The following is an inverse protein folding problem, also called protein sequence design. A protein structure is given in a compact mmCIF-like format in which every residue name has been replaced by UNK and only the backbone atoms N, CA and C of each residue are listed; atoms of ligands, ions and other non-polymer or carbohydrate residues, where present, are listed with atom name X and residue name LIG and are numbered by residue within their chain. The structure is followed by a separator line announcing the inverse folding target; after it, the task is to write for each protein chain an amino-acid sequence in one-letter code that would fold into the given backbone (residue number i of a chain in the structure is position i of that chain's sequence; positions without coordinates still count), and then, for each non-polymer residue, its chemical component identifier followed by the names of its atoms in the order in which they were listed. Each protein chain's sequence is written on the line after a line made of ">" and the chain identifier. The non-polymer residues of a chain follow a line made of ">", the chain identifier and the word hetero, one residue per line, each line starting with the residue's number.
data_IF_979329478959
#
_entry.id   IF_979329478959
#
_cell.length_a   1.000
_cell.length_b   1.000
_cell.length_c   1.000
_cell.angle_alpha   90.00
_cell.angle_beta   90.00
_cell.angle_gamma   90.00
#
_symmetry.space_group_name_H-M   'P 1'
#
loop_
_entity.id
_entity.type
_entity.pdbx_description
1 polymer ?
#
# COMPACT_ATOMS: atom_id res chain seq x y z
N UNK A 1 15.00 13.43 -1.42
CA UNK A 1 14.16 13.71 -2.77
C UNK A 1 14.75 12.51 -3.39
N UNK A 2 14.07 11.65 -4.52
CA UNK A 2 14.66 10.53 -5.16
C UNK A 2 13.85 10.92 -6.37
N UNK A 3 13.99 11.43 -7.87
CA UNK A 3 13.22 11.32 -8.90
C UNK A 3 13.89 10.47 -10.39
N UNK A 4 13.11 10.09 -10.93
CA UNK A 4 14.01 9.25 -11.95
C UNK A 4 12.58 9.49 -13.35
N UNK A 5 13.83 9.38 -14.31
CA UNK A 5 13.10 9.54 -15.63
C UNK A 5 13.06 8.61 -16.19
N UNK A 6 12.80 8.10 -17.54
CA UNK A 6 12.98 7.19 -18.25
C UNK A 6 12.59 7.78 -19.77
N UNK A 7 13.22 7.94 -20.64
CA UNK A 7 13.31 8.30 -22.09
C UNK A 7 13.50 6.95 -22.89
N UNK A 8 12.16 6.25 -23.73
CA UNK A 8 12.61 5.29 -24.37
C UNK A 8 12.87 5.55 -25.74
N UNK A 9 13.95 5.05 -26.23
CA UNK A 9 14.62 5.47 -27.55
C UNK A 9 14.11 4.17 -28.47
N UNK A 10 12.69 4.06 -28.52
CA UNK A 10 11.83 2.80 -29.15
C UNK A 10 10.44 3.03 -29.08
N UNK A 11 9.56 3.76 -29.95
CA UNK A 11 7.86 3.88 -30.45
C UNK A 11 7.50 2.19 -30.17
N UNK A 12 6.82 2.42 -29.45
CA UNK A 12 6.28 1.28 -29.46
C UNK A 12 4.53 1.14 -30.13
N UNK A 13 3.99 -0.01 -30.56
CA UNK A 13 2.79 0.12 -31.58
C UNK A 13 1.11 0.94 -30.78
N UNK A 14 1.54 0.72 -29.75
CA UNK A 14 0.55 1.07 -28.97
C UNK A 14 0.20 2.94 -28.93
N UNK A 15 1.82 3.79 -29.06
CA UNK A 15 1.65 5.06 -28.86
C UNK A 15 1.66 5.28 -30.27
N UNK A 16 1.48 4.51 -30.87
CA UNK A 16 0.85 5.71 -32.73
C UNK A 16 -0.80 5.69 -32.81
N UNK A 17 -0.98 4.74 -32.10
CA UNK A 17 -2.79 4.36 -32.27
C UNK A 17 -3.11 3.39 -31.06
N UNK A 18 -3.79 3.84 -30.39
CA UNK A 18 -4.34 2.90 -28.85
C UNK A 18 -3.94 3.55 -27.48
N UNK A 19 -3.18 4.30 -26.99
CA UNK A 19 -2.63 5.25 -26.23
C UNK A 19 -3.21 6.71 -26.00
N UNK A 20 -3.51 6.57 -24.38
CA UNK A 20 -4.51 7.85 -24.44
C UNK A 20 -3.02 9.25 -23.95
N UNK A 21 -1.79 9.02 -23.38
CA UNK A 21 -0.67 9.63 -22.97
C UNK A 21 0.17 9.70 -23.41
N UNK A 22 1.16 10.39 -23.00
CA UNK A 22 2.98 10.51 -23.51
C UNK A 22 3.71 9.06 -23.41
N UNK A 23 4.76 9.19 -24.19
CA UNK A 23 5.52 7.70 -24.07
C UNK A 23 6.87 7.80 -22.81
N UNK A 24 6.72 8.94 -22.37
CA UNK A 24 7.61 9.33 -20.92
C UNK A 24 7.10 9.12 -19.56
N UNK A 25 8.04 8.31 -19.23
CA UNK A 25 7.87 7.82 -17.81
C UNK A 25 8.73 8.58 -16.73
N UNK A 26 7.94 9.27 -15.58
CA UNK A 26 8.35 9.94 -14.73
C UNK A 26 8.03 9.64 -13.39
N UNK A 27 9.11 9.52 -12.18
CA UNK A 27 8.41 9.00 -11.04
C UNK A 27 9.29 10.23 -10.03
N UNK A 28 8.69 10.82 -9.29
CA UNK A 28 8.83 11.52 -8.28
C UNK A 28 8.86 10.98 -6.61
N UNK A 29 9.78 10.47 -5.62
CA UNK A 29 9.43 9.91 -4.23
C UNK A 29 10.24 10.95 -3.77
N UNK A 30 9.47 11.73 -2.67
CA UNK A 30 9.44 12.46 -1.31
C UNK A 30 9.49 11.44 -0.07
N UNK A 31 10.55 11.45 0.37
CA UNK A 31 10.48 10.70 2.15
C UNK A 31 11.32 11.71 3.02
N UNK A 32 10.53 11.54 3.97
CA UNK A 32 11.00 12.45 5.11
C UNK A 32 10.96 11.39 6.26
N UNK A 33 12.21 11.83 6.78
CA UNK A 33 12.24 11.01 8.44
C UNK A 33 12.61 11.74 9.57
N UNK A 34 11.99 11.81 10.39
CA UNK A 34 12.53 13.00 11.33
C UNK A 34 12.84 11.39 12.50
N UNK A 35 14.06 11.36 12.94
CA UNK A 35 14.44 10.07 13.59
C UNK A 35 13.76 8.32 13.30
N UNK A 36 13.39 8.66 14.52
CA UNK A 36 12.76 6.98 14.79
C UNK A 36 11.08 7.64 15.24
N UNK A 37 11.06 8.89 15.09
CA UNK A 37 9.62 9.50 15.40
C UNK A 37 8.44 9.65 14.37
N UNK A 38 9.20 9.85 13.70
CA UNK A 38 7.86 10.49 12.22
C UNK A 38 8.53 10.31 11.20
N UNK A 39 7.78 9.40 9.93
CA UNK A 39 8.53 9.13 9.09
C UNK A 39 7.04 9.08 7.96
N UNK A 40 7.03 10.28 6.90
CA UNK A 40 6.13 10.54 6.36
C UNK A 40 6.33 10.33 4.48
N UNK A 41 5.89 9.81 3.64
CA UNK A 41 6.50 9.48 1.93
C UNK A 41 5.16 10.34 1.33
N UNK A 42 5.80 10.74 -0.12
CA UNK A 42 5.02 10.88 -1.14
C UNK A 42 5.69 10.07 -2.16
N UNK A 43 4.88 9.93 -3.42
CA UNK A 43 5.26 9.24 -4.58
C UNK A 43 4.11 9.17 -5.18
N UNK A 44 4.61 10.07 -6.22
CA UNK A 44 3.92 9.98 -7.25
C UNK A 44 4.77 9.19 -8.58
N UNK A 45 3.91 8.67 -9.52
CA UNK A 45 4.34 8.09 -10.44
C UNK A 45 3.31 8.08 -11.73
N UNK A 46 3.47 7.79 -13.20
CA UNK A 46 3.51 8.22 -14.26
C UNK A 46 4.14 7.00 -14.93
N UNK A 47 2.98 6.48 -15.61
CA UNK A 47 3.63 5.52 -16.08
C UNK A 47 3.30 6.23 -18.06
N UNK A 48 4.57 5.40 -18.94
CA UNK A 48 4.18 5.76 -20.20
C UNK A 48 2.84 5.34 -20.74
N UNK A 49 2.54 5.86 -21.44
CA UNK A 49 0.72 6.01 -22.97
C UNK A 49 -0.17 6.04 -21.97
N UNK A 50 -0.14 7.00 -20.46
CA UNK A 50 -1.39 7.21 -19.38
C UNK A 50 -1.59 8.26 -19.32
N UNK A 51 -3.37 8.64 -19.27
CA UNK A 51 -3.56 9.97 -20.05
C UNK A 51 -3.05 11.33 -19.25
N UNK A 52 -2.07 12.45 -19.04
CA UNK A 52 -1.67 13.41 -18.41
C UNK A 52 -2.85 14.31 -18.38
N UNK A 53 -3.22 15.05 -17.57
CA UNK A 53 -4.00 15.98 -17.14
C UNK A 53 -5.37 15.74 -18.77
N UNK A 54 -5.74 14.50 -18.65
CA UNK A 54 -6.43 14.84 -19.46
C UNK A 54 -7.69 13.61 -19.77
N UNK A 55 -9.13 13.22 -19.74
CA UNK A 55 -9.81 12.14 -19.86
C UNK A 55 -10.04 11.37 -18.76
N UNK A 56 -9.81 11.34 -17.57
CA UNK A 56 -10.41 10.95 -16.41
C UNK A 56 -9.31 11.13 -15.14
N UNK A 57 -8.14 11.18 -15.33
CA UNK A 57 -7.28 12.06 -14.08
C UNK A 57 -7.70 13.57 -14.17
N UNK A 58 -8.38 14.28 -13.13
CA UNK A 58 -8.14 15.65 -13.06
C UNK A 58 -6.86 15.64 -12.46
N UNK A 59 -6.15 15.39 -11.98
CA UNK A 59 -5.23 15.65 -10.91
C UNK A 59 -3.83 15.19 -11.45
N UNK A 60 -3.92 15.17 -12.69
CA UNK A 60 -2.23 15.26 -13.09
C UNK A 60 -1.26 13.59 -13.78
N UNK A 61 -1.12 13.12 -12.05
CA UNK A 61 -0.53 11.81 -11.88
C UNK A 61 -1.27 10.79 -11.86
N UNK A 62 -1.33 9.99 -12.53
CA UNK A 62 -2.25 8.37 -12.45
C UNK A 62 -2.01 7.51 -10.92
N UNK A 63 -0.94 7.47 -10.54
CA UNK A 63 -0.37 7.09 -9.01
C UNK A 63 0.09 7.83 -8.05
N UNK A 64 -0.20 8.45 -7.50
CA UNK A 64 -0.33 8.74 -5.50
C UNK A 64 -0.35 7.56 -4.55
N UNK A 65 1.09 8.18 -4.21
CA UNK A 65 1.05 6.94 -2.72
C UNK A 65 1.78 7.58 -1.91
N UNK A 66 0.42 7.77 -0.82
CA UNK A 66 0.64 9.01 0.31
C UNK A 66 1.01 8.16 1.41
N UNK A 67 1.82 8.20 2.85
CA UNK A 67 1.90 7.89 3.80
C UNK A 67 2.87 8.14 4.89
N UNK A 68 2.16 8.23 6.04
CA UNK A 68 2.37 8.90 6.87
C UNK A 68 2.16 8.11 8.50
N UNK A 69 3.28 7.66 9.28
CA UNK A 69 3.73 6.63 10.20
C UNK A 69 4.65 7.67 11.64
N UNK A 70 3.64 7.75 12.69
CA UNK A 70 3.96 7.84 13.23
C UNK A 70 4.52 6.94 14.66
N UNK A 71 5.83 7.31 15.58
CA UNK A 71 6.22 6.11 15.99
C UNK A 71 6.68 6.64 17.23
N UNK A 72 6.62 5.93 18.69
CA UNK A 72 6.92 6.25 19.91
C UNK A 72 6.00 8.45 20.26
N UNK A 73 5.19 8.33 20.11
CA UNK A 73 4.08 9.91 19.92
C UNK A 73 4.14 9.83 22.20
N UNK A 74 3.48 9.01 22.26
CA UNK A 74 2.94 9.07 23.48
C UNK A 74 3.77 7.68 24.21
N UNK A 75 3.30 7.52 25.38
CA UNK A 75 3.77 6.06 26.02
C UNK A 75 3.10 4.88 26.18
N UNK A 76 1.30 5.43 25.84
CA UNK A 76 0.44 4.52 25.34
C UNK A 76 0.34 4.36 23.65
N UNK A 77 0.84 5.12 22.94
CA UNK A 77 0.78 5.24 21.53
C UNK A 77 1.63 4.82 20.91
N UNK A 78 2.34 3.60 20.55
CA UNK A 78 3.67 3.01 20.07
C UNK A 78 3.53 3.61 18.72
N UNK A 79 2.61 2.83 17.75
CA UNK A 79 2.63 3.51 16.32
C UNK A 79 1.37 3.75 15.80
N UNK A 80 1.14 4.31 15.00
CA UNK A 80 -0.04 5.01 14.30
C UNK A 80 0.52 5.30 12.53
N UNK A 81 -0.37 4.83 11.59
CA UNK A 81 0.45 4.74 10.65
C UNK A 81 -1.36 4.96 9.74
N UNK A 82 -1.25 6.13 8.67
CA UNK A 82 -2.21 7.11 8.26
C UNK A 82 -1.94 7.24 6.47
N UNK A 83 -2.81 6.32 5.53
CA UNK A 83 -2.89 6.62 4.14
C UNK A 83 -2.30 5.37 3.68
N UNK A 84 -1.52 4.75 2.79
CA UNK A 84 -0.92 3.65 2.23
C UNK A 84 0.08 3.18 3.37
N UNK A 85 -0.32 1.71 4.12
CA UNK A 85 0.90 0.91 5.09
C UNK A 85 0.75 -0.37 4.53
N UNK A 86 1.66 -1.15 5.55
CA UNK A 86 1.39 -2.38 5.93
C UNK A 86 1.47 -2.89 7.20
N UNK A 87 0.45 -4.19 7.37
CA UNK A 87 0.40 -5.02 8.60
C UNK A 87 1.13 -6.01 8.28
N UNK A 88 1.84 -6.71 9.53
CA UNK A 88 2.36 -7.64 9.51
C UNK A 88 1.38 -8.18 11.17
N UNK A 89 0.81 -9.10 11.04
CA UNK A 89 -0.09 -9.65 12.40
C UNK A 89 -0.12 -10.90 12.48
N UNK A 90 -0.11 -11.76 13.95
CA UNK A 90 0.08 -13.12 13.61
C UNK A 90 1.37 -13.81 13.02
N UNK A 91 2.82 -13.44 13.25
CA UNK A 91 3.65 -13.88 12.63
C UNK A 91 3.81 -13.05 11.05
N UNK A 92 2.48 -13.19 10.91
CA UNK A 92 2.78 -12.94 9.47
C UNK A 92 1.90 -14.03 8.67
N UNK A 93 1.50 -14.77 9.48
CA UNK A 93 0.39 -15.93 9.11
C UNK A 93 -0.98 -15.58 9.15
N UNK A 94 -1.54 -14.78 9.80
CA UNK A 94 -3.15 -14.39 9.08
C UNK A 94 -3.04 -13.09 8.61
N UNK A 95 -1.85 -12.13 8.59
CA UNK A 95 -2.06 -10.89 7.73
C UNK A 95 -0.72 -10.56 7.30
N UNK A 96 -0.06 -10.49 6.32
CA UNK A 96 0.99 -10.34 6.01
C UNK A 96 0.94 -9.78 4.51
N UNK A 97 1.20 -8.06 4.48
CA UNK A 97 1.40 -7.52 3.58
C UNK A 97 2.94 -6.66 3.29
N UNK A 98 3.96 -7.45 3.83
CA UNK A 98 5.17 -7.59 3.54
C UNK A 98 5.60 -8.52 2.02
N UNK A 99 6.82 -8.12 1.56
CA UNK A 99 7.14 -8.75 0.18
C UNK A 99 8.72 -9.24 1.65
N UNK A 100 8.73 -10.65 1.28
CA UNK A 100 9.53 -11.57 1.65
C UNK A 100 10.14 -12.18 0.70
N UNK A 101 11.74 -11.75 0.67
CA UNK A 101 11.94 -12.51 -0.83
C UNK A 101 12.91 -13.63 0.16
N UNK A 102 13.12 -15.19 -0.25
CA UNK A 102 14.00 -16.50 0.27
C UNK A 102 13.87 -16.48 1.24
N UNK A 103 14.77 -17.91 1.75
CA UNK A 103 15.26 -18.28 3.14
C UNK A 103 15.64 -17.48 4.32
N UNK A 104 16.55 -16.68 3.51
CA UNK A 104 17.28 -15.75 4.62
C UNK A 104 16.20 -14.28 5.11
N UNK A 105 14.92 -14.07 4.56
CA UNK A 105 14.01 -13.27 5.02
C UNK A 105 13.34 -13.69 5.88
N UNK A 106 13.35 -14.72 6.39
CA UNK A 106 12.12 -15.63 6.96
C UNK A 106 13.07 -15.91 8.74
N UNK A 107 14.17 -15.61 8.73
CA UNK A 107 14.45 -15.94 10.56
C UNK A 107 14.66 -14.42 11.19
N UNK A 108 15.07 -13.23 10.99
CA UNK A 108 14.18 -11.99 11.29
C UNK A 108 13.16 -11.51 11.40
N UNK A 109 11.75 -12.57 10.38
CA UNK A 109 10.86 -12.19 10.53
C UNK A 109 9.95 -13.51 12.05
N UNK A 110 11.17 -14.51 12.32
CA UNK A 110 10.64 -15.52 13.32
C UNK A 110 11.06 -14.91 14.43
N UNK A 111 11.81 -14.53 14.80
CA UNK A 111 12.41 -13.66 15.91
C UNK A 111 11.62 -12.17 15.96
N UNK A 112 10.46 -11.83 15.33
CA UNK A 112 9.51 -10.81 15.27
C UNK A 112 8.50 -11.32 15.70
N UNK A 113 8.33 -11.51 17.10
CA UNK A 113 6.69 -11.75 17.67
C UNK A 113 6.03 -10.50 17.69
N UNK A 114 4.88 -10.38 17.02
CA UNK A 114 4.56 -9.15 16.99
C UNK A 114 3.74 -8.40 15.96
N UNK A 115 2.74 -7.71 16.14
CA UNK A 115 2.20 -6.61 15.47
C UNK A 115 3.11 -5.46 14.70
N UNK A 116 3.29 -5.55 13.49
CA UNK A 116 4.33 -4.38 12.78
C UNK A 116 3.59 -3.76 11.77
N UNK A 117 3.39 -2.43 12.05
CA UNK A 117 3.18 -1.48 10.82
C UNK A 117 4.18 -0.40 10.81
N UNK A 118 3.74 -0.67 9.16
CA UNK A 118 4.63 -0.21 8.40
C UNK A 118 4.53 0.86 7.26
N UNK A 119 5.41 2.06 6.70
CA UNK A 119 4.83 2.75 6.07
C UNK A 119 4.92 2.25 4.06
N UNK A 120 3.74 2.36 3.44
CA UNK A 120 3.97 1.59 2.02
C UNK A 120 4.77 2.84 1.08
N UNK A 121 6.13 2.88 1.07
CA UNK A 121 7.11 3.66 0.16
C UNK A 121 6.99 3.15 -1.15
N UNK A 122 6.55 2.27 -0.96
CA UNK A 122 6.81 1.37 -2.58
C UNK A 122 6.34 2.04 -3.63
N UNK A 123 6.71 1.57 -5.34
CA UNK A 123 5.97 2.14 -6.27
C UNK A 123 4.37 0.75 -6.99
N UNK A 124 5.24 0.42 -6.25
CA UNK A 124 4.22 -1.17 -6.24
C UNK A 124 2.68 -0.46 -6.10
N UNK A 125 1.70 -0.92 -6.96
CA UNK A 125 0.21 -1.02 -6.99
C UNK A 125 -0.40 -2.26 -6.27
N UNK A 126 0.48 -2.80 -5.66
CA UNK A 126 0.21 -4.22 -5.11
C UNK A 126 0.69 -4.32 -3.74
N UNK A 127 0.29 -5.63 -2.97
CA UNK A 127 0.27 -5.80 -1.51
C UNK A 127 0.25 -4.12 -0.15
N UNK A 128 -0.31 -3.44 -0.48
CA UNK A 128 -0.59 -2.19 0.51
C UNK A 128 -2.31 -2.47 1.27
N UNK A 129 -2.10 -1.85 2.15
CA UNK A 129 -3.54 -1.51 2.87
C UNK A 129 -3.37 -0.17 2.90
N UNK A 130 -4.65 0.61 2.34
CA UNK A 130 -5.12 2.23 2.83
C UNK A 130 -6.24 2.34 3.35
N UNK A 131 -5.52 3.33 4.41
CA UNK A 131 -6.97 3.58 6.10
C UNK A 131 -5.87 3.99 6.96
N UNK A 132 -6.12 3.87 7.66
CA UNK A 132 -5.58 3.72 9.23
C UNK A 132 -5.24 2.66 9.84
N UNK A 133 -4.01 2.61 10.85
CA UNK A 133 -3.93 1.89 11.49
C UNK A 133 -3.13 2.43 12.90
N UNK A 134 -3.07 1.79 14.31
CA UNK A 134 -2.97 2.20 15.17
C UNK A 134 -2.12 0.80 16.31
N UNK A 135 -1.40 1.12 17.13
CA UNK A 135 -0.62 0.02 18.16
C UNK A 135 -0.70 1.10 19.36
N UNK A 136 -1.52 0.89 19.99
CA UNK A 136 -1.67 1.47 21.60
C UNK A 136 -1.52 0.15 22.80
N UNK A 137 -0.65 0.75 23.65
CA UNK A 137 -0.04 0.15 24.46
C UNK A 137 -0.91 0.30 25.87
N UNK A 138 -1.72 -0.23 26.52
CA UNK A 138 -2.63 -0.16 27.38
C UNK A 138 -2.16 0.00 28.41
N UNK A 139 -0.96 -1.11 28.84
CA UNK A 139 -0.02 -1.18 29.96
C UNK A 139 1.62 -1.91 29.63
N UNK A 140 2.07 -1.68 30.48
CA UNK A 140 3.44 -2.61 30.14
C UNK A 140 3.53 -4.40 29.54
N UNK A 141 2.65 -4.48 29.81
CA UNK A 141 2.23 -6.02 29.94
C UNK A 141 1.03 -6.23 28.07
N UNK A 142 0.74 -5.51 28.27
CA UNK A 142 -0.60 -5.38 27.28
C UNK A 142 -0.60 -4.47 25.94
N UNK A 143 -0.47 -4.77 24.53
CA UNK A 143 -0.46 -3.93 23.25
C UNK A 143 -1.78 -4.44 22.67
N UNK A 144 -2.59 -3.57 22.52
CA UNK A 144 -3.50 -3.68 21.05
C UNK A 144 -3.49 -3.30 20.24
N UNK A 145 -3.03 -3.57 18.51
CA UNK A 145 -3.36 -3.36 17.53
C UNK A 145 -4.26 -3.29 16.79
N UNK A 146 -4.94 -2.08 16.00
CA UNK A 146 -6.13 -2.16 14.89
C UNK A 146 -5.89 -1.69 13.71
N UNK A 147 -5.61 -2.15 12.66
CA UNK A 147 -6.29 -1.87 11.06
C UNK A 147 -7.27 -1.33 10.82
N UNK A 148 -7.37 -0.44 9.97
CA UNK A 148 -8.79 -0.30 8.83
C UNK A 148 -8.55 0.21 7.44
N UNK A 149 -8.55 -0.68 6.63
CA UNK A 149 -8.28 -0.59 5.26
C UNK A 149 -9.45 -0.58 4.30
N UNK A 150 -9.71 0.99 3.81
CA UNK A 150 -10.85 0.51 2.67
C UNK A 150 -10.18 1.33 1.19
N UNK A 151 -9.69 0.64 0.22
CA UNK A 151 -9.25 0.72 -0.60
C UNK A 151 -10.31 0.56 -2.10
N UNK A 152 -9.94 1.00 -3.29
CA UNK A 152 -10.93 0.67 -4.79
C UNK A 152 -9.50 0.06 -5.21
N UNK A 153 -9.69 -1.04 -6.57
CA UNK A 153 -9.26 -1.82 -6.79
C UNK A 153 -10.06 -1.70 -8.10
N UNK A 154 -9.45 -2.11 -9.58
CA UNK A 154 -9.21 -2.24 -10.91
C UNK A 154 -10.13 -3.75 -10.75
N UNK A 155 -11.63 -3.90 -11.04
CA UNK A 155 -11.92 -4.93 -11.50
C UNK A 155 -12.49 -4.57 -12.72
N UNK A 156 -12.95 -6.29 -13.75
CA UNK A 156 -13.90 -6.00 -14.58
C UNK A 156 -14.84 -6.64 -14.33
N UNK A 157 -16.14 -5.66 -14.19
CA UNK A 157 -17.23 -6.43 -13.75
C UNK A 157 -17.79 -7.04 -14.99
N UNK A 158 -19.21 -8.32 -15.06
CA UNK A 158 -19.70 -8.67 -15.37
C UNK A 158 -20.68 -8.08 -16.44
N UNK A 159 -20.90 -8.20 -17.34
CA UNK A 159 -22.34 -7.92 -18.27
C UNK A 159 -23.74 -7.11 -17.60
N UNK A 160 -23.66 -7.96 -16.65
CA UNK A 160 -24.63 -7.82 -16.30
C UNK A 160 -24.54 -6.97 -14.38
N UNK A 161 -23.46 -6.43 -14.41
CA UNK A 161 -23.07 -5.11 -13.39
C UNK A 161 -23.01 -5.73 -12.01
N UNK A 162 -23.47 -7.11 -11.63
CA UNK A 162 -23.37 -6.98 -10.32
C UNK A 162 -22.64 -8.23 -9.79
N UNK A 163 -21.36 -8.29 -10.19
CA UNK A 163 -20.22 -9.15 -10.08
C UNK A 163 -19.12 -9.18 -10.75
N UNK A 164 -17.95 -9.28 -9.91
CA UNK A 164 -16.61 -8.89 -10.24
C UNK A 164 -16.09 -10.45 -10.92
N UNK A 165 -16.21 -10.05 -12.30
CA UNK A 165 -15.61 -10.76 -13.42
C UNK A 165 -13.95 -11.52 -13.31
N UNK A 166 -12.97 -9.85 -13.32
CA UNK A 166 -11.34 -10.75 -13.07
C UNK A 166 -11.26 -9.22 -12.12
N UNK A 167 -10.28 -9.49 -11.16
CA UNK A 167 -9.43 -8.88 -10.54
C UNK A 167 -8.41 -8.65 -11.37
N UNK A 168 -7.99 -7.40 -12.03
CA UNK A 168 -7.20 -7.02 -12.85
C UNK A 168 -5.84 -6.67 -11.80
N UNK A 169 -4.15 -7.42 -12.10
CA UNK A 169 -3.25 -6.91 -11.46
C UNK A 169 -2.31 -6.31 -12.35
N UNK A 170 -2.60 -5.73 -13.65
CA UNK A 170 -2.05 -5.28 -14.59
C UNK A 170 -1.64 -4.03 -13.87
N UNK A 171 -2.84 -3.11 -13.68
CA UNK A 171 -2.00 -1.79 -13.08
C UNK A 171 -1.88 -0.74 -14.14
N UNK A 172 -2.44 -0.94 -15.25
CA UNK A 172 -2.07 0.10 -16.80
C UNK A 172 -3.51 1.01 -16.83
N UNK A 173 -3.37 1.92 -17.34
CA UNK A 173 -4.69 2.74 -17.82
C UNK A 173 -3.95 2.95 -18.75
N UNK A 174 -3.65 2.68 -19.94
CA UNK A 174 -3.01 2.83 -21.36
C UNK A 174 -4.47 3.47 -22.51
N UNK A 175 -5.63 2.86 -22.15
CA UNK A 175 -6.92 2.20 -23.39
C UNK A 175 -7.85 3.09 -22.72
N UNK A 176 -9.17 3.74 -23.16
CA UNK A 176 -10.29 3.65 -22.77
C UNK A 176 -11.02 2.45 -21.85
N UNK A 177 -10.84 1.29 -22.55
CA UNK A 177 -11.28 0.22 -21.97
C UNK A 177 -10.76 -0.26 -20.97
N UNK A 178 -9.04 0.12 -20.57
CA UNK A 178 -8.40 -0.12 -19.03
C UNK A 178 -9.58 1.27 -18.45
N UNK A 179 -9.55 1.97 -18.75
CA UNK A 179 -9.43 3.72 -18.23
C UNK A 179 -11.48 3.39 -17.27
N UNK A 180 -12.06 2.17 -18.07
CA UNK A 180 -13.31 2.14 -17.72
C UNK A 180 -13.32 1.20 -16.60
N UNK A 181 -12.09 0.42 -16.32
CA UNK A 181 -12.24 -0.79 -15.36
C UNK A 181 -11.61 0.01 -14.14
N UNK A 182 -10.97 1.14 -14.16
CA UNK A 182 -10.00 1.83 -13.06
C UNK A 182 -11.32 1.95 -11.70
N UNK A 183 -10.95 1.67 -10.46
CA UNK A 183 -11.75 2.13 -9.50
C UNK A 183 -12.37 1.37 -9.44
N UNK A 184 -13.58 0.17 -10.24
CA UNK A 184 -14.59 -0.38 -10.15
C UNK A 184 -15.43 -0.91 -9.07
N UNK A 185 -14.46 -1.66 -8.47
CA UNK A 185 -14.59 -2.73 -7.00
C UNK A 185 -13.38 -1.94 -5.67
N UNK A 186 -15.21 -1.80 -4.75
CA UNK A 186 -14.11 -1.66 -3.33
C UNK A 186 -13.84 -2.64 -2.67
N UNK A 187 -12.75 -2.54 -1.52
CA UNK A 187 -12.27 -4.10 -0.91
C UNK A 187 -11.91 -2.83 0.41
N UNK A 188 -12.74 -3.58 1.93
CA UNK A 188 -12.81 -3.28 3.03
C UNK A 188 -12.08 -4.32 3.49
N UNK A 189 -10.78 -4.14 4.71
CA UNK A 189 -10.52 -5.11 5.52
C UNK A 189 -10.28 -4.21 6.67
N UNK A 190 -10.64 -4.82 7.79
CA UNK A 190 -10.32 -4.66 9.48
C UNK A 190 -9.49 -6.14 10.09
N UNK A 191 -8.99 -5.97 11.36
CA UNK A 191 -8.53 -6.71 11.75
C UNK A 191 -7.86 -6.10 13.04
N UNK A 192 -7.68 -6.52 14.06
CA UNK A 192 -7.65 -6.41 15.07
C UNK A 192 -6.05 -7.50 16.21
N UNK A 193 -5.27 -7.14 16.66
CA UNK A 193 -4.18 -7.70 17.18
C UNK A 193 -4.24 -7.82 18.96
N UNK A 194 -4.17 -7.98 19.95
CA UNK A 194 -3.79 -8.04 20.96
C UNK A 194 -3.11 -8.91 21.72
N UNK A 195 -2.15 -8.60 22.19
CA UNK A 195 -0.78 -9.18 22.55
C UNK A 195 -0.34 -8.87 24.15
N UNK A 196 -0.77 -10.04 24.67
CA UNK A 196 -0.27 -10.20 26.48
C UNK A 196 1.31 -10.65 27.00
N UNK A 197 2.44 -9.96 27.77
CA UNK A 197 3.71 -10.01 27.69
C UNK A 197 3.88 -10.37 29.31
N UNK A 198 3.93 -11.35 29.88
CA UNK A 198 4.66 -11.00 31.54
C UNK A 198 5.44 -12.26 31.63
N UNK A 199 6.59 -11.51 32.39
CA UNK A 199 7.86 -12.60 32.73
C UNK A 199 8.32 -13.89 32.04
N UNK A 200 8.06 -13.77 30.68
CA UNK A 200 8.30 -14.57 29.40
C UNK A 200 7.16 -15.25 28.98
N UNK A 201 6.01 -15.33 29.25
CA UNK A 201 5.07 -15.67 28.84
C UNK A 201 4.48 -14.81 27.39
N UNK A 202 3.80 -15.20 26.17
CA UNK A 202 4.01 -14.30 25.30
C UNK A 202 2.48 -15.13 24.75
N UNK A 203 1.14 -14.62 25.10
CA UNK A 203 -0.74 -14.96 24.45
C UNK A 203 -0.68 -13.59 23.47
N UNK A 204 -1.22 -13.93 22.17
CA UNK A 204 -1.92 -13.07 21.13
C UNK A 204 -2.57 -13.75 20.37
N UNK A 205 -3.30 -12.71 20.54
CA UNK A 205 -5.04 -13.33 19.77
C UNK A 205 -5.30 -12.02 18.54
N UNK A 206 -5.36 -12.96 17.30
CA UNK A 206 -5.34 -12.10 15.97
C UNK A 206 -6.84 -12.44 15.15
N UNK A 207 -7.30 -11.21 14.60
CA UNK A 207 -8.52 -11.90 13.87
C UNK A 207 -8.60 -10.60 12.92
N UNK A 208 -9.50 -10.57 11.70
CA UNK A 208 -9.41 -10.15 10.52
C UNK A 208 -11.04 -9.90 9.90
#
# INVERSE_FOLDING_TARGET
>A
VVGQASVPFYDRQGDRKGYLGPKYRHSLRYSFQYGPYVKAGLTAAQDAGESFFSGGNRWGYDHYSYYVVAQKMTRHLKTVAVGRYRVRMGLGLVVNNDVGFGKMMTLPSLFRTGCSIRGHASRSSYNYLQGAAAEVALSKHLVLSAFFSWRTIDATLTKDGKGIATLLQTGYHRTPSEMSRKDNASQTASGGHVAWRHGGFHLGATGI
#
